data_IF_209200403724
#
_entry.id   IF_209200403724
#
_cell.length_a   1.000
_cell.length_b   1.000
_cell.length_c   1.000
_cell.angle_alpha   90.00
_cell.angle_beta   90.00
_cell.angle_gamma   90.00
#
_symmetry.space_group_name_H-M   'P 1'
#
loop_
_entity.id
_entity.type
_entity.pdbx_description
1 polymer ?
#
# COMPACT_ATOMS: atom_id res chain seq x y z
N UNK A 1 10.83 15.32 -1.55
CA UNK A 1 9.80 14.83 -1.05
C UNK A 1 9.92 14.11 0.17
N UNK A 2 9.07 13.83 0.73
CA UNK A 2 8.61 12.91 2.36
C UNK A 2 7.95 11.78 1.75
N UNK A 3 8.77 10.33 2.54
CA UNK A 3 7.43 9.54 2.04
C UNK A 3 6.98 8.85 3.21
N UNK A 4 5.67 8.38 3.68
CA UNK A 4 5.33 7.85 4.63
C UNK A 4 4.71 6.42 4.02
N UNK A 5 5.58 5.24 4.56
CA UNK A 5 5.29 4.29 4.22
C UNK A 5 4.38 3.16 4.78
N UNK A 6 3.47 2.75 4.96
CA UNK A 6 2.30 2.18 6.19
C UNK A 6 2.23 0.61 5.15
N UNK A 7 1.85 -0.54 6.34
CA UNK A 7 1.52 -1.87 5.93
C UNK A 7 1.36 -2.51 7.13
N UNK A 8 -0.10 -2.99 6.88
CA UNK A 8 -0.18 -4.19 7.71
C UNK A 8 -0.05 -5.35 7.47
N UNK A 9 0.55 -6.35 8.09
CA UNK A 9 1.11 -7.74 7.50
C UNK A 9 1.03 -8.64 8.36
N UNK A 10 0.25 -9.96 8.18
CA UNK A 10 -0.34 -11.21 8.86
C UNK A 10 0.14 -12.78 7.81
N UNK A 11 0.86 -13.40 8.38
CA UNK A 11 1.46 -14.61 7.83
C UNK A 11 2.17 -14.66 6.44
N UNK A 12 2.87 -13.28 6.43
CA UNK A 12 3.37 -12.67 4.93
C UNK A 12 5.07 -13.35 4.64
N UNK A 13 5.50 -14.46 4.97
CA UNK A 13 6.86 -15.19 5.57
C UNK A 13 7.50 -15.10 4.13
N UNK A 14 6.40 -15.61 3.21
CA UNK A 14 7.14 -15.48 1.20
C UNK A 14 7.12 -14.63 1.04
N UNK A 15 6.16 -13.61 0.87
CA UNK A 15 6.60 -12.41 0.25
C UNK A 15 7.47 -11.07 0.77
N UNK A 16 7.52 -11.47 2.36
CA UNK A 16 8.90 -10.11 3.15
C UNK A 16 10.14 -9.99 2.48
N UNK A 17 10.45 -11.07 2.12
CA UNK A 17 12.40 -11.42 1.48
C UNK A 17 12.39 -10.22 0.04
N UNK A 18 11.73 -10.15 -0.40
CA UNK A 18 11.18 -9.53 -2.11
C UNK A 18 10.94 -7.93 -1.64
N UNK A 19 9.69 -8.20 -0.51
CA UNK A 19 8.82 -6.90 -0.25
C UNK A 19 9.91 -5.91 0.17
N UNK A 20 10.79 -6.37 1.64
CA UNK A 20 11.09 -5.84 2.59
C UNK A 20 12.81 -5.10 1.40
N UNK A 21 13.15 -5.90 0.57
CA UNK A 21 14.53 -5.53 -0.76
C UNK A 21 14.05 -4.64 -1.22
N UNK A 22 13.14 -4.72 -1.77
CA UNK A 22 12.10 -3.68 -2.54
C UNK A 22 12.06 -2.36 -2.08
N UNK A 23 11.49 -2.47 -0.68
CA UNK A 23 11.70 -1.18 0.16
C UNK A 23 12.88 -0.58 0.30
N UNK A 24 13.65 -1.34 0.72
CA UNK A 24 15.48 -0.57 1.20
C UNK A 24 15.76 0.28 -0.15
N UNK A 25 15.84 -0.91 -1.44
CA UNK A 25 16.09 -0.13 -2.56
C UNK A 25 15.22 0.81 -3.32
N UNK A 26 13.96 1.22 -2.93
CA UNK A 26 13.12 3.02 -3.18
C UNK A 26 13.46 3.91 -2.03
N UNK A 27 13.93 3.42 -0.79
CA UNK A 27 14.42 4.36 0.22
C UNK A 27 15.88 4.41 -0.21
N UNK A 28 16.87 4.20 -0.21
CA UNK A 28 18.13 4.43 -1.07
C UNK A 28 18.14 4.82 -2.16
N UNK A 29 16.65 5.21 -2.78
CA UNK A 29 16.48 6.01 -4.73
C UNK A 29 15.87 7.02 -4.17
N UNK A 30 15.04 7.41 -3.52
CA UNK A 30 14.49 9.10 -2.88
C UNK A 30 15.27 9.16 -1.78
N UNK A 31 16.16 8.33 -0.87
CA UNK A 31 17.14 9.38 0.24
C UNK A 31 16.40 8.73 1.19
N UNK A 32 17.55 7.78 2.17
CA UNK A 32 16.46 7.65 3.60
C UNK A 32 16.22 8.25 4.47
N UNK A 33 16.85 9.47 4.64
CA UNK A 33 16.35 10.20 5.01
C UNK A 33 14.70 11.28 4.86
N UNK A 34 14.56 10.70 3.96
CA UNK A 34 13.39 10.93 3.46
C UNK A 34 11.73 10.02 3.41
N UNK A 35 12.18 9.12 4.14
CA UNK A 35 11.30 7.88 4.40
C UNK A 35 11.06 7.65 5.50
N UNK A 36 9.79 7.50 6.51
CA UNK A 36 9.50 6.30 7.45
C UNK A 36 8.54 5.58 7.31
N UNK A 37 9.05 4.40 7.71
CA UNK A 37 8.44 3.08 7.41
C UNK A 37 7.70 2.59 8.43
N UNK A 38 6.41 2.50 8.71
CA UNK A 38 5.22 2.34 9.78
C UNK A 38 4.75 0.71 9.42
N UNK A 39 4.80 -0.13 10.07
CA UNK A 39 4.33 -1.46 9.95
C UNK A 39 3.85 -1.81 10.85
N UNK A 40 2.40 -2.79 11.03
CA UNK A 40 1.95 -3.00 12.25
C UNK A 40 1.86 -4.19 12.10
N UNK A 41 2.33 -5.71 12.48
CA UNK A 41 1.86 -6.97 12.16
C UNK A 41 1.02 -7.53 13.08
N UNK A 42 0.38 -7.99 12.74
CA UNK A 42 -1.03 -8.80 13.32
C UNK A 42 -1.14 -10.08 14.08
N UNK A 43 0.00 -10.48 14.93
CA UNK A 43 -0.15 -11.82 15.49
C UNK A 43 -0.02 -13.12 14.90
N UNK A 44 1.15 -13.15 13.74
CA UNK A 44 1.76 -14.35 12.66
C UNK A 44 2.15 -15.56 13.52
N UNK A 45 2.04 -16.41 13.02
CA UNK A 45 2.37 -17.96 13.57
C UNK A 45 3.45 -18.53 12.22
N UNK A 46 3.99 -17.86 11.22
CA UNK A 46 4.84 -17.82 10.37
C UNK A 46 6.19 -17.18 10.80
N UNK A 47 6.91 -17.32 10.16
CA UNK A 47 8.37 -16.28 9.89
C UNK A 47 8.01 -15.17 10.26
N UNK A 48 7.06 -14.42 9.52
CA UNK A 48 6.93 -12.86 9.69
C UNK A 48 7.28 -12.41 10.52
N UNK A 49 7.22 -12.67 12.01
CA UNK A 49 7.88 -11.38 12.60
C UNK A 49 9.42 -11.96 13.04
N UNK A 50 10.14 -12.71 12.69
CA UNK A 50 11.56 -12.90 12.39
C UNK A 50 11.94 -11.86 11.20
N UNK A 51 11.72 -12.29 10.23
CA UNK A 51 11.89 -11.44 8.79
C UNK A 51 11.58 -9.82 9.24
N UNK A 52 10.40 -9.59 10.49
CA UNK A 52 10.18 -7.83 10.45
C UNK A 52 11.19 -6.91 11.52
N UNK A 53 11.88 -8.15 12.09
CA UNK A 53 12.92 -7.76 13.26
C UNK A 53 14.24 -7.39 12.66
N UNK A 54 14.67 -8.71 11.46
CA UNK A 54 16.03 -8.30 10.62
C UNK A 54 15.89 -7.17 9.77
N UNK A 55 14.71 -7.31 9.48
CA UNK A 55 13.79 -5.53 8.27
C UNK A 55 14.43 -4.25 9.22
N UNK A 56 14.02 -4.69 10.56
CA UNK A 56 13.49 -3.31 11.64
C UNK A 56 15.38 -3.22 11.79
N UNK A 57 15.77 -4.21 11.81
CA UNK A 57 17.79 -3.97 11.69
C UNK A 57 18.00 -3.05 10.99
N UNK A 58 17.96 -3.54 9.41
CA UNK A 58 18.24 -3.05 8.68
C UNK A 58 17.96 -1.81 8.10
N UNK A 59 16.96 -1.26 8.94
CA UNK A 59 16.43 0.11 8.60
C UNK A 59 17.50 0.85 9.31
N UNK A 60 17.43 0.88 10.32
CA UNK A 60 18.28 1.38 11.65
C UNK A 60 19.48 1.44 11.30
N UNK A 61 19.84 0.42 11.17
CA UNK A 61 21.31 0.56 10.21
C UNK A 61 21.76 1.56 8.89
N UNK A 62 20.97 1.99 8.04
CA UNK A 62 20.39 3.26 7.36
C UNK A 62 20.07 4.15 8.01
N UNK A 63 19.58 3.99 9.17
CA UNK A 63 19.09 5.33 9.64
C UNK A 63 17.97 5.66 8.89
N UNK A 64 16.93 4.75 8.37
CA UNK A 64 15.49 5.18 7.96
C UNK A 64 14.81 5.13 9.28
N UNK A 65 13.88 6.23 9.30
CA UNK A 65 13.18 6.52 10.24
C UNK A 65 11.92 5.04 10.75
N UNK A 66 11.95 4.35 11.61
CA UNK A 66 10.73 3.44 11.60
C UNK A 66 9.70 3.32 12.81
N UNK A 67 8.63 2.57 12.52
CA UNK A 67 7.71 2.37 13.91
C UNK A 67 7.38 1.10 13.47
N UNK A 68 7.95 -0.04 13.38
CA UNK A 68 7.32 -1.16 12.91
C UNK A 68 6.91 -2.02 14.90
N UNK A 69 5.61 -2.65 14.78
CA UNK A 69 4.87 -3.17 15.66
C UNK A 69 4.97 -4.24 15.54
N UNK A 70 5.09 -5.11 16.41
CA UNK A 70 5.22 -6.42 16.31
C UNK A 70 4.65 -7.34 16.96
N UNK A 71 3.39 -8.50 16.88
CA UNK A 71 2.76 -9.32 17.57
C UNK A 71 1.68 -8.31 18.22
N UNK A 72 0.79 -7.47 17.34
CA UNK A 72 0.01 -7.09 17.46
C UNK A 72 -1.46 -7.52 17.52
N UNK A 73 -2.96 -6.87 17.88
CA UNK A 73 -3.43 -7.52 17.94
C UNK A 73 -4.08 -8.83 16.99
N UNK A 74 -4.49 -9.55 17.33
CA UNK A 74 -5.45 -10.61 16.70
C UNK A 74 -6.84 -10.52 16.38
N UNK A 75 -7.24 -10.90 15.11
CA UNK A 75 -9.05 -11.16 14.63
C UNK A 75 -9.28 -11.89 15.53
N UNK A 76 -9.10 -13.12 15.76
CA UNK A 76 -10.10 -13.52 16.86
C UNK A 76 -11.51 -13.49 16.36
N UNK A 77 -12.57 -13.37 16.88
CA UNK A 77 -14.01 -13.47 16.75
C UNK A 77 -14.67 -11.84 15.88
N UNK A 78 -13.61 -11.14 15.87
CA UNK A 78 -14.40 -10.07 15.53
C UNK A 78 -14.57 -9.55 13.78
N UNK A 79 -15.45 -9.12 13.48
CA UNK A 79 -15.81 -8.96 11.72
C UNK A 79 -14.84 -8.75 11.30
N UNK A 80 -14.68 -9.33 9.86
CA UNK A 80 -13.08 -9.07 9.15
C UNK A 80 -13.10 -7.11 8.67
N UNK A 81 -14.03 -6.47 8.52
CA UNK A 81 -13.70 -5.28 7.93
C UNK A 81 -13.19 -4.13 9.07
N UNK A 82 -13.67 -4.41 10.23
CA UNK A 82 -13.75 -3.42 11.38
C UNK A 82 -12.34 -3.78 11.75
N UNK A 83 -12.20 -5.15 12.16
CA UNK A 83 -10.94 -5.27 12.33
C UNK A 83 -9.76 -5.01 11.23
N UNK A 84 -9.68 -4.87 9.91
CA UNK A 84 -8.72 -4.34 9.07
C UNK A 84 -8.40 -2.66 9.01
N UNK A 85 -9.90 -2.51 9.32
CA UNK A 85 -9.63 -0.87 9.36
C UNK A 85 -8.66 -0.98 10.59
N UNK A 86 -8.79 -1.35 11.55
CA UNK A 86 -8.68 -0.96 13.24
C UNK A 86 -6.99 -1.03 12.72
N UNK A 87 -6.31 -2.26 12.18
CA UNK A 87 -4.96 -2.69 11.95
C UNK A 87 -4.16 -1.53 11.26
N UNK A 88 -5.09 -1.51 10.14
CA UNK A 88 -4.66 -0.39 9.23
C UNK A 88 -4.44 1.36 10.00
N UNK A 89 -5.28 1.56 10.83
CA UNK A 89 -5.18 2.87 11.29
C UNK A 89 -4.08 2.46 12.68
N UNK A 90 -3.68 1.24 13.19
CA UNK A 90 -2.45 1.47 13.84
C UNK A 90 -1.51 1.96 12.91
N UNK A 91 -1.56 0.73 11.64
CA UNK A 91 -0.41 1.32 10.88
C UNK A 91 -0.22 2.79 10.49
N UNK A 92 -1.10 4.10 10.24
CA UNK A 92 -0.87 5.00 10.29
C UNK A 92 -0.43 5.76 11.51
N UNK A 93 -0.86 5.17 12.45
CA UNK A 93 -0.60 6.01 14.06
C UNK A 93 0.93 6.84 13.98
N UNK A 94 1.66 6.41 13.69
CA UNK A 94 2.99 7.13 13.53
C UNK A 94 2.76 8.46 12.83
N UNK A 95 2.25 8.50 11.86
CA UNK A 95 1.83 9.71 10.94
C UNK A 95 1.57 10.79 11.77
N UNK A 96 0.37 10.41 13.09
CA UNK A 96 0.14 11.60 13.63
C UNK A 96 0.94 11.49 14.78
N UNK A 97 1.50 11.18 15.04
CA UNK A 97 2.77 11.28 16.31
C UNK A 97 4.06 12.08 16.03
N UNK A 98 4.44 11.64 14.78
CA UNK A 98 5.69 12.23 14.59
C UNK A 98 5.23 13.96 14.09
N UNK A 99 4.26 14.93 14.03
CA UNK A 99 4.22 15.99 14.03
C UNK A 99 5.22 16.57 12.51
N UNK A 100 5.39 15.53 11.18
CA UNK A 100 6.12 15.67 9.95
C UNK A 100 5.28 15.36 8.74
N UNK A 101 5.31 16.59 8.06
CA UNK A 101 4.41 17.05 6.89
C UNK A 101 5.06 15.92 5.82
N UNK A 102 4.75 14.66 4.92
CA UNK A 102 4.69 14.08 4.33
C UNK A 102 4.22 14.20 2.64
N UNK A 103 4.99 14.47 2.36
CA UNK A 103 4.56 14.70 0.57
C UNK A 103 3.49 13.58 0.00
N UNK A 104 4.00 12.22 0.19
CA UNK A 104 3.12 11.11 0.00
C UNK A 104 2.96 10.28 1.20
N UNK A 105 1.85 9.49 1.16
CA UNK A 105 1.43 8.41 1.83
C UNK A 105 1.26 6.83 0.99
N UNK A 106 2.41 5.76 1.18
CA UNK A 106 2.10 4.59 0.33
C UNK A 106 1.99 3.74 1.28
N UNK A 107 0.84 2.94 1.28
CA UNK A 107 -0.07 2.24 1.81
C UNK A 107 0.43 0.48 0.61
N UNK A 108 1.23 -0.04 1.27
CA UNK A 108 2.07 -1.50 0.72
C UNK A 108 0.95 -2.56 1.36
N UNK A 109 0.59 -3.08 0.53
CA UNK A 109 -0.29 -4.84 0.77
C UNK A 109 0.92 -5.70 0.82
N UNK A 110 0.93 -7.10 1.31
CA UNK A 110 1.20 -8.00 1.38
C UNK A 110 1.44 -8.87 0.35
N UNK A 111 1.91 -8.20 -1.25
CA UNK A 111 2.46 -8.21 -2.48
C UNK A 111 3.71 -8.19 -3.04
N UNK A 112 3.95 -9.08 -4.12
CA UNK A 112 5.28 -9.05 -4.35
C UNK A 112 4.99 -7.30 -5.31
N UNK A 113 5.87 -6.38 -5.30
CA UNK A 113 6.21 -5.47 -6.39
C UNK A 113 7.45 -5.25 -7.10
N UNK A 114 7.65 -4.26 -7.85
CA UNK A 114 9.36 -3.54 -8.30
C UNK A 114 9.21 -2.26 -7.82
N UNK A 115 10.49 -1.42 -8.14
CA UNK A 115 11.01 -0.65 -7.90
C UNK A 115 9.96 0.21 -8.86
N UNK A 116 10.37 0.12 -10.06
CA UNK A 116 9.99 0.70 -11.26
C UNK A 116 8.50 0.89 -10.99
N UNK A 117 7.46 0.06 -11.07
CA UNK A 117 6.21 -0.19 -10.61
C UNK A 117 5.73 1.13 -9.27
N UNK A 118 6.32 0.74 -8.94
CA UNK A 118 5.95 2.12 -7.18
C UNK A 118 6.35 3.03 -7.83
N UNK A 119 7.41 3.97 -8.61
CA UNK A 119 7.73 4.93 -9.08
C UNK A 119 7.03 5.25 -10.21
N UNK A 120 6.71 4.53 -10.97
CA UNK A 120 5.25 5.17 -11.77
C UNK A 120 4.20 5.41 -11.27
N UNK A 121 3.71 4.54 -10.57
CA UNK A 121 2.45 4.97 -9.66
C UNK A 121 2.55 6.23 -9.08
N UNK A 122 3.76 6.54 -8.43
CA UNK A 122 3.64 7.61 -7.55
C UNK A 122 3.82 9.01 -8.58
N UNK A 123 4.69 8.83 -9.92
CA UNK A 123 4.73 9.80 -11.13
C UNK A 123 3.54 9.51 -11.56
N UNK A 124 2.17 9.14 -11.35
CA UNK A 124 1.09 9.68 -11.71
C UNK A 124 0.77 10.69 -12.13
N UNK A 125 0.50 11.65 -13.45
CA UNK A 125 -0.17 12.52 -13.35
C UNK A 125 1.16 14.08 -12.56
N UNK A 126 3.03 13.25 -12.84
CA UNK A 126 3.63 14.03 -12.24
C UNK A 126 3.33 14.08 -10.96
N UNK A 127 2.57 13.51 -10.24
CA UNK A 127 2.04 13.39 -8.61
C UNK A 127 0.96 14.49 -8.19
N UNK A 128 0.19 14.77 -9.61
CA UNK A 128 -1.15 15.37 -9.17
C UNK A 128 -2.27 14.82 -9.03
N UNK A 129 -2.60 14.46 -8.26
CA UNK A 129 -3.76 13.57 -7.73
C UNK A 129 -4.11 13.16 -6.28
N UNK A 130 -5.09 13.17 -5.30
CA UNK A 130 -5.57 13.02 -3.91
C UNK A 130 -5.50 11.56 -4.05
N UNK A 131 -5.50 10.39 -5.15
CA UNK A 131 -5.40 8.99 -4.47
C UNK A 131 -4.92 8.48 -5.53
N UNK A 132 -4.15 7.47 -5.93
CA UNK A 132 -4.39 6.53 -6.95
C UNK A 132 -3.75 5.51 -6.36
N UNK A 133 -4.16 4.34 -7.12
CA UNK A 133 -4.27 2.95 -7.09
C UNK A 133 -3.47 2.01 -8.41
N UNK A 134 -3.03 1.32 -8.04
CA UNK A 134 -2.74 -0.01 -9.19
C UNK A 134 -4.23 -0.65 -9.25
N UNK A 135 -4.27 -1.90 -10.20
CA UNK A 135 -5.42 -2.63 -9.91
C UNK A 135 -5.18 -3.80 -10.10
N UNK A 136 -6.31 -4.27 -9.04
CA UNK A 136 -5.91 -5.66 -9.08
C UNK A 136 -6.93 -6.83 -9.69
N UNK A 137 -6.09 -8.10 -10.19
CA UNK A 137 -6.38 -8.73 -11.30
C UNK A 137 -6.03 -10.36 -10.80
N UNK A 138 -7.12 -11.23 -10.82
CA UNK A 138 -7.06 -12.71 -10.43
C UNK A 138 -7.75 -13.00 -12.12
N UNK A 139 -7.61 -13.06 -12.77
CA UNK A 139 -7.73 -13.59 -14.52
C UNK A 139 -8.69 -12.51 -14.41
N UNK A 140 -9.04 -12.15 -14.07
CA UNK A 140 -10.33 -10.70 -14.10
C UNK A 140 -10.13 -9.71 -13.24
N UNK A 141 -10.45 -8.25 -13.75
CA UNK A 141 -10.27 -7.60 -12.57
C UNK A 141 -11.08 -8.05 -11.12
N UNK A 142 -10.11 -8.25 -10.27
CA UNK A 142 -10.31 -8.64 -9.43
C UNK A 142 -11.33 -7.87 -7.81
N UNK A 143 -10.74 -6.48 -7.94
CA UNK A 143 -10.70 -5.49 -6.84
C UNK A 143 -12.02 -4.85 -7.31
N UNK A 144 -13.62 -5.19 -7.20
CA UNK A 144 -14.50 -4.51 -7.55
C UNK A 144 -15.89 -3.99 -6.45
N UNK A 145 -15.22 -4.51 -5.02
CA UNK A 145 -15.90 -4.13 -3.92
C UNK A 145 -15.57 -2.54 -3.24
N UNK A 146 -14.74 -2.07 -3.87
CA UNK A 146 -14.52 -0.89 -2.96
C UNK A 146 -14.26 0.03 -4.22
N UNK A 147 -13.87 -0.17 -5.56
CA UNK A 147 -13.50 0.45 -6.79
C UNK A 147 -14.98 1.19 -7.00
N UNK A 148 -14.87 2.28 -7.63
CA UNK A 148 -15.86 2.98 -7.63
C UNK A 148 -15.82 4.04 -9.01
N UNK A 149 -16.20 3.77 -9.95
CA UNK A 149 -16.04 4.75 -11.46
C UNK A 149 -16.42 6.43 -10.95
N UNK A 150 -15.73 7.08 -11.73
CA UNK A 150 -15.95 8.88 -11.67
C UNK A 150 -16.86 9.11 -11.37
N UNK A 151 -18.08 8.11 -11.54
CA UNK A 151 -19.82 8.77 -11.28
C UNK A 151 -20.12 8.61 -10.45
N UNK A 152 -19.40 7.59 -9.29
CA UNK A 152 -19.33 6.46 -8.03
C UNK A 152 -20.37 5.14 -8.34
N UNK A 153 -20.23 5.03 -9.35
CA UNK A 153 -20.68 3.65 -9.80
C UNK A 153 -19.69 2.72 -9.64
N UNK A 154 -20.33 1.30 -9.33
CA UNK A 154 -19.66 -0.11 -8.91
C UNK A 154 -19.08 -0.20 -10.27
N UNK A 155 -18.30 -0.97 -10.15
CA UNK A 155 -17.73 -1.58 -11.69
C UNK A 155 -18.52 -2.60 -12.39
N UNK A 156 -18.83 -2.14 -13.85
CA UNK A 156 -19.73 -2.60 -14.57
C UNK A 156 -19.77 -4.00 -14.78
N UNK A 157 -18.05 -4.28 -14.95
CA UNK A 157 -17.97 -6.15 -15.40
C UNK A 157 -16.48 -6.07 -14.92
N UNK A 158 -16.04 -7.79 -14.77
CA UNK A 158 -14.92 -7.91 -14.71
C UNK A 158 -13.56 -8.00 -15.56
N UNK A 159 -14.66 -7.59 -17.00
CA UNK A 159 -13.95 -7.62 -18.35
C UNK A 159 -13.59 -6.41 -18.75
N UNK A 160 -12.72 -6.07 -19.72
CA UNK A 160 -12.40 -4.82 -20.57
C UNK A 160 -13.48 -4.34 -20.99
N UNK A 161 -14.11 -3.04 -20.55
CA UNK A 161 -13.52 -1.58 -19.97
C UNK A 161 -13.82 -1.36 -18.39
N UNK A 162 -14.34 -2.29 -17.99
CA UNK A 162 -14.55 -2.64 -16.38
C UNK A 162 -15.69 -1.49 -16.32
N UNK A 163 -15.89 -0.34 -16.11
CA UNK A 163 -16.60 0.59 -15.85
C UNK A 163 -17.66 0.93 -16.87
N UNK A 164 -18.68 1.64 -16.26
CA UNK A 164 -19.44 2.52 -17.03
C UNK A 164 -19.54 4.00 -17.59
N UNK A 165 -19.07 4.09 -16.58
CA UNK A 165 -18.87 6.27 -16.99
C UNK A 165 -18.02 6.21 -18.11
N UNK A 166 -18.95 7.34 -19.10
CA UNK A 166 -18.03 7.33 -20.40
C UNK A 166 -16.54 7.98 -19.93
N UNK A 167 -16.32 8.91 -19.12
CA UNK A 167 -14.48 9.39 -19.10
C UNK A 167 -13.98 8.56 -18.62
N UNK A 168 -14.07 7.48 -17.50
CA UNK A 168 -13.14 6.38 -17.17
C UNK A 168 -12.79 5.37 -17.85
N UNK A 169 -14.11 4.90 -19.17
CA UNK A 169 -13.79 3.80 -20.34
C UNK A 169 -12.62 4.77 -21.59
N UNK A 170 -13.33 5.87 -21.45
CA UNK A 170 -12.22 6.34 -22.34
C UNK A 170 -10.84 6.51 -22.06
N UNK A 171 -10.38 6.91 -20.73
CA UNK A 171 -8.98 7.21 -20.36
C UNK A 171 -8.49 5.14 -20.43
N UNK A 172 -9.55 4.68 -20.07
CA UNK A 172 -9.01 2.96 -19.84
C UNK A 172 -8.92 2.60 -21.81
N UNK A 173 -9.60 3.02 -22.19
CA UNK A 173 -9.45 2.57 -23.75
C UNK A 173 -8.11 3.14 -24.61
N UNK A 174 -7.68 4.42 -24.10
CA UNK A 174 -6.49 5.09 -24.13
C UNK A 174 -5.20 4.73 -23.38
N UNK A 175 -5.52 3.81 -22.61
CA UNK A 175 -4.50 3.10 -21.88
C UNK A 175 -3.77 3.98 -20.33
N UNK A 176 -4.63 5.10 -20.18
CA UNK A 176 -4.04 6.15 -19.66
C UNK A 176 -4.91 5.96 -17.77
N UNK A 177 -4.00 6.75 -16.83
CA UNK A 177 -4.66 6.44 -15.71
C UNK A 177 -6.13 7.05 -15.88
N UNK A 178 -6.99 6.80 -15.17
CA UNK A 178 -8.02 6.87 -15.10
C UNK A 178 -8.98 7.13 -14.10
N UNK A 179 -9.47 8.53 -14.20
CA UNK A 179 -10.72 9.11 -12.59
C UNK A 179 -11.12 8.04 -12.07
N UNK A 180 -11.21 7.95 -10.73
CA UNK A 180 -12.26 7.14 -10.19
C UNK A 180 -12.79 8.02 -8.83
N UNK A 181 -13.66 7.39 -8.51
CA UNK A 181 -14.36 7.88 -7.13
C UNK A 181 -13.96 7.40 -5.87
N UNK A 182 -13.44 5.67 -5.95
CA UNK A 182 -12.83 5.08 -5.18
C UNK A 182 -12.14 4.12 -5.89
N UNK A 183 -10.91 3.76 -5.22
CA UNK A 183 -9.93 2.47 -5.31
C UNK A 183 -9.66 2.53 -3.53
#
# INVERSE_FOLDING_TARGET
KKYFIAANLHNNQEVLPKWCSTLLKFSNYVGNQNVHVSIYESGSNDKTVELLEDFKSKLNERSISNSITLNGSTRGRRYRIDFLADVRNQALDSLYQLNVKYDFIIFLNDVYFNLDDLLELIMTRNGNYDAVCPMDYYWTFYDQFATRDSDGNPASSEFFPYFSSPDTVREFRQFNPAPVYAC
#
